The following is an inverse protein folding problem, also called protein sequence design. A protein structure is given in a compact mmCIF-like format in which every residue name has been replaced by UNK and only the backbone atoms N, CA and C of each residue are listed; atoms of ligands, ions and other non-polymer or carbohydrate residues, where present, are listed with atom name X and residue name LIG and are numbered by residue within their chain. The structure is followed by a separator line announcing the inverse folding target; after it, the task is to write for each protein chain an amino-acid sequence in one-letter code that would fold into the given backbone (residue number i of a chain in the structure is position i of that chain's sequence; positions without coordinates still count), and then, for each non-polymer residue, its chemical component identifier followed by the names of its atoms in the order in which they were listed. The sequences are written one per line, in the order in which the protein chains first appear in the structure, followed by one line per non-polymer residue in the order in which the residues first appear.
data_IF_728523171357
#
_entry.id   IF_728523171357
#
_cell.length_a   1.000
_cell.length_b   1.000
_cell.length_c   1.000
_cell.angle_alpha   90.00
_cell.angle_beta   90.00
_cell.angle_gamma   90.00
#
_symmetry.space_group_name_H-M   'P 1'
#
loop_
_entity.id
_entity.type
_entity.pdbx_description
1 polymer ?
#
# COMPACT_ATOMS: atom_id res chain seq x y z
N UNK A 1 9.77 11.08 3.94
CA UNK A 1 8.68 11.48 3.58
C UNK A 1 8.97 10.49 2.22
N UNK A 2 8.05 9.39 2.36
CA UNK A 2 8.20 8.67 1.09
C UNK A 2 6.71 7.80 0.65
N UNK A 3 5.65 8.97 1.33
CA UNK A 3 3.87 8.54 1.31
C UNK A 3 3.58 9.44 0.01
N UNK A 4 2.71 9.00 -1.28
CA UNK A 4 2.42 9.35 -1.92
C UNK A 4 1.02 9.41 -1.74
N UNK A 5 0.43 10.87 -1.63
CA UNK A 5 -1.29 11.33 -1.70
C UNK A 5 -1.77 11.52 -2.87
N UNK A 6 -3.16 10.70 -2.77
CA UNK A 6 -3.80 10.77 -4.25
C UNK A 6 -5.13 10.74 -3.89
N UNK A 7 -6.28 11.22 -3.94
CA UNK A 7 -7.46 12.18 -3.42
C UNK A 7 -7.75 11.35 -1.76
N UNK A 8 -8.51 11.10 -1.28
CA UNK A 8 -8.83 10.84 0.19
C UNK A 8 -7.31 9.64 0.74
N UNK A 9 -6.40 9.39 -0.11
CA UNK A 9 -5.79 7.91 0.28
C UNK A 9 -4.29 8.30 0.18
N UNK A 10 -3.83 7.62 1.06
CA UNK A 10 -1.95 7.56 0.91
C UNK A 10 -1.31 6.30 0.99
N UNK A 11 -0.40 6.47 -0.15
CA UNK A 11 -0.08 5.24 -0.79
C UNK A 11 1.40 5.14 -0.19
N UNK A 12 2.15 4.15 -0.08
CA UNK A 12 3.87 3.57 0.13
C UNK A 12 3.85 2.48 -0.86
N UNK A 13 5.29 2.92 -1.79
CA UNK A 13 5.22 2.06 -2.98
C UNK A 13 6.65 1.23 -1.91
N UNK A 14 6.64 -0.09 -1.71
CA UNK A 14 7.97 -0.80 -1.48
C UNK A 14 8.64 -1.35 -2.71
N UNK A 15 9.82 -0.76 -2.86
CA UNK A 15 11.04 -1.59 -3.96
C UNK A 15 11.45 -3.09 -3.45
N UNK A 16 11.18 -3.72 -2.13
CA UNK A 16 11.28 -4.94 -1.32
C UNK A 16 10.54 -5.79 -2.11
N UNK A 17 11.07 -7.16 -2.28
CA UNK A 17 10.47 -8.32 -3.09
C UNK A 17 10.09 -9.19 -1.56
N UNK A 18 8.81 -9.01 -1.63
CA UNK A 18 8.00 -10.00 -0.36
C UNK A 18 7.06 -10.95 -1.18
N UNK A 19 6.63 -11.84 -0.37
CA UNK A 19 5.44 -12.75 -0.37
C UNK A 19 4.21 -12.24 -0.33
N UNK A 20 3.28 -12.15 -0.81
CA UNK A 20 1.88 -11.41 -1.04
C UNK A 20 1.55 -11.46 0.76
N UNK A 21 1.98 -12.48 1.55
CA UNK A 21 1.40 -12.45 3.24
C UNK A 21 2.32 -11.63 3.85
N UNK A 22 3.51 -11.56 3.42
CA UNK A 22 4.81 -10.75 3.85
C UNK A 22 4.58 -9.12 4.05
N UNK A 23 3.92 -8.78 2.74
CA UNK A 23 3.40 -7.62 2.05
C UNK A 23 2.20 -6.93 3.19
N UNK A 24 1.23 -7.75 3.55
CA UNK A 24 0.16 -7.32 4.23
C UNK A 24 0.76 -7.47 5.67
N UNK A 25 1.47 -8.43 6.16
CA UNK A 25 1.98 -7.96 7.33
C UNK A 25 2.84 -6.45 7.71
N UNK A 26 3.73 -6.61 6.61
CA UNK A 26 4.49 -5.21 6.77
C UNK A 26 3.74 -4.04 6.70
N UNK A 27 2.90 -3.99 6.09
CA UNK A 27 1.64 -2.78 5.70
C UNK A 27 1.04 -2.63 7.20
N UNK A 28 0.75 -3.78 7.97
CA UNK A 28 0.55 -3.77 9.24
C UNK A 28 0.59 -3.30 10.19
N UNK A 29 2.29 -3.40 10.39
CA UNK A 29 3.33 -2.55 10.81
C UNK A 29 3.31 -1.74 11.02
N UNK A 30 2.88 -0.72 9.55
CA UNK A 30 2.76 0.38 9.52
C UNK A 30 1.85 1.33 9.73
N UNK A 31 0.96 0.73 10.48
CA UNK A 31 -0.82 1.03 10.60
C UNK A 31 -1.54 1.27 9.79
N UNK A 32 -1.04 0.44 8.22
CA UNK A 32 -2.04 0.62 6.78
C UNK A 32 -1.64 -0.79 6.53
N UNK A 33 -2.97 -0.63 5.37
CA UNK A 33 -3.51 -2.24 4.83
C UNK A 33 -2.64 -2.28 3.60
N UNK A 34 -2.36 -3.72 3.10
CA UNK A 34 -1.86 -4.05 1.75
C UNK A 34 -3.08 -3.34 0.76
N UNK A 35 -2.67 -2.61 -0.06
CA UNK A 35 -3.62 -1.77 -1.34
C UNK A 35 -4.73 -2.57 -2.29
N UNK A 36 -6.04 -2.34 -2.09
CA UNK A 36 -6.63 -3.26 -2.67
C UNK A 36 -7.34 -2.33 -3.77
N UNK A 37 -6.87 -2.37 -4.65
CA UNK A 37 -7.72 -1.46 -5.86
C UNK A 37 -9.27 -1.85 -6.49
N UNK A 38 -10.32 -0.86 -5.28
CA UNK A 38 -11.61 -0.94 -5.49
C UNK A 38 -12.27 -0.29 -7.15
N UNK A 39 -10.97 0.49 -7.42
CA UNK A 39 -11.93 1.16 -8.56
C UNK A 39 -11.28 1.06 -10.15
N UNK A 40 -11.69 1.12 -11.00
CA UNK A 40 -10.52 1.11 -12.44
C UNK A 40 -9.89 2.70 -12.13
N UNK A 41 -10.35 3.82 -11.57
CA UNK A 41 -9.59 5.34 -11.32
C UNK A 41 -8.65 5.00 -11.13
N UNK A 42 -8.25 4.10 -9.83
CA UNK A 42 -7.15 3.52 -9.42
C UNK A 42 -6.37 3.17 -9.31
N UNK A 43 -6.46 2.66 -10.48
CA UNK A 43 -5.07 2.09 -11.79
C UNK A 43 -4.63 2.84 -12.30
#
# INVERSE_FOLDING_TARGET
EKWIGYRCNCYFISNEEKTWEGSRQFCASLNSSLLQLQTRDEL
#
